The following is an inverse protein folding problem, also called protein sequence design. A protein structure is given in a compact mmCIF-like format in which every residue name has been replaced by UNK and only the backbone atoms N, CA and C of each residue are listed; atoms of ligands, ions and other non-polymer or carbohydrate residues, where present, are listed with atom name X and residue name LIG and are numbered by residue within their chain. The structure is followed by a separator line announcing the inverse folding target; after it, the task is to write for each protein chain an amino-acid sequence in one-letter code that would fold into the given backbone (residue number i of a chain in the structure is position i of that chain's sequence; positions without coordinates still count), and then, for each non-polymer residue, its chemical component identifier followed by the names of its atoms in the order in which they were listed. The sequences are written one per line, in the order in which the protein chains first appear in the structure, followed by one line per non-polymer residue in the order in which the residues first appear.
data_IF_924073573325
#
_entry.id   IF_924073573325
#
_cell.length_a   1.000
_cell.length_b   1.000
_cell.length_c   1.000
_cell.angle_alpha   90.00
_cell.angle_beta   90.00
_cell.angle_gamma   90.00
#
_symmetry.space_group_name_H-M   'P 1'
#
loop_
_entity.id
_entity.type
_entity.pdbx_description
1 polymer ?
#
# COMPACT_ATOMS: atom_id res chain seq x y z
N UNK A 1 -5.06 11.92 -11.11
CA UNK A 1 -5.73 10.78 -11.58
C UNK A 1 -6.53 10.80 -10.57
N UNK A 2 -7.80 10.44 -10.74
CA UNK A 2 -9.03 10.02 -10.55
C UNK A 2 -9.15 8.54 -10.83
N UNK A 3 -8.86 7.66 -10.10
CA UNK A 3 -8.69 6.32 -10.06
C UNK A 3 -9.77 5.55 -9.77
N UNK A 4 -10.84 5.48 -11.02
CA UNK A 4 -12.08 4.79 -11.27
C UNK A 4 -12.08 3.23 -10.00
N UNK A 5 -10.73 2.84 -10.37
CA UNK A 5 -10.58 1.02 -10.02
C UNK A 5 -9.50 1.11 -9.41
N UNK A 6 -9.46 0.71 -8.16
CA UNK A 6 -8.15 0.58 -7.88
C UNK A 6 -8.22 -0.74 -6.41
N UNK A 7 -7.00 -1.56 -6.06
CA UNK A 7 -7.40 -2.37 -5.06
C UNK A 7 -7.52 -1.77 -3.97
N UNK A 8 -8.01 -3.24 -3.44
CA UNK A 8 -8.54 -3.40 -1.90
C UNK A 8 -7.71 -4.18 -1.42
N UNK A 9 -6.71 -4.27 -0.30
CA UNK A 9 -6.48 -5.19 0.39
C UNK A 9 -6.67 -5.23 1.60
N UNK A 10 -6.49 -6.93 1.92
CA UNK A 10 -7.32 -7.42 3.35
C UNK A 10 -6.14 -7.57 4.50
N UNK A 11 -6.22 -6.97 5.51
CA UNK A 11 -5.75 -6.67 6.83
C UNK A 11 -6.36 -7.67 7.98
N UNK A 12 -5.59 -8.33 8.62
CA UNK A 12 -5.94 -8.32 10.33
C UNK A 12 -5.88 -6.99 11.50
N UNK A 13 -6.75 -6.13 11.29
CA UNK A 13 -6.45 -4.69 11.65
C UNK A 13 -5.34 -4.24 11.57
N UNK A 14 -4.75 -4.38 10.65
CA UNK A 14 -3.13 -3.72 10.63
C UNK A 14 -3.31 -2.98 9.53
N UNK A 15 -4.28 -2.33 9.02
CA UNK A 15 -4.21 -1.64 7.79
C UNK A 15 -3.92 -0.34 7.61
N UNK A 16 -3.88 0.64 9.05
CA UNK A 16 -3.22 1.56 9.13
C UNK A 16 -1.74 1.78 9.23
N UNK A 17 -1.24 0.70 9.91
CA UNK A 17 0.03 0.20 10.01
C UNK A 17 0.81 0.34 8.64
N UNK A 18 -0.03 -0.37 7.99
CA UNK A 18 0.64 -0.81 6.58
C UNK A 18 0.37 0.69 5.90
N UNK A 19 -0.72 1.52 6.20
CA UNK A 19 -0.71 2.71 4.86
C UNK A 19 0.60 3.47 5.26
N UNK A 20 0.51 3.41 7.10
CA UNK A 20 1.82 4.20 7.40
C UNK A 20 3.08 4.22 6.81
N UNK A 21 3.16 2.74 6.86
CA UNK A 21 4.53 1.95 6.45
C UNK A 21 4.81 2.76 4.74
N UNK A 22 3.60 2.35 4.07
CA UNK A 22 4.04 2.63 2.72
C UNK A 22 3.74 4.42 2.14
N UNK A 23 3.22 5.02 2.77
CA UNK A 23 3.23 6.32 2.67
C UNK A 23 4.74 7.18 3.32
N UNK A 24 5.65 5.97 4.23
CA UNK A 24 6.53 6.61 4.70
C UNK A 24 7.94 6.15 3.23
N UNK A 25 7.73 5.17 2.62
CA UNK A 25 8.28 4.97 1.54
C UNK A 25 7.90 5.61 0.24
N UNK A 26 6.98 5.71 0.01
CA UNK A 26 6.66 6.37 -1.00
C UNK A 26 6.72 7.94 -1.63
N UNK A 27 7.32 8.26 -1.86
CA UNK A 27 7.14 9.72 -2.81
C UNK A 27 5.72 10.23 -2.99
N UNK A 28 5.33 11.33 -2.80
CA UNK A 28 3.57 11.63 -3.16
C UNK A 28 2.41 10.82 -2.22
N UNK A 29 2.55 10.59 -1.39
CA UNK A 29 1.87 9.85 -0.57
C UNK A 29 1.12 10.29 0.83
N UNK A 30 -0.43 9.91 1.07
CA UNK A 30 -1.09 10.19 1.76
C UNK A 30 -2.16 9.09 2.30
N UNK A 31 -2.27 9.40 3.42
CA UNK A 31 -3.54 8.53 4.24
C UNK A 31 -4.77 9.98 4.07
N UNK A 32 -6.17 9.43 3.28
CA UNK A 32 -6.96 10.08 2.93
C UNK A 32 -7.96 9.86 3.67
N UNK A 33 -8.21 8.52 4.52
CA UNK A 33 -9.27 8.27 5.47
C UNK A 33 -8.58 6.57 6.05
N UNK A 34 -9.29 6.92 7.19
CA UNK A 34 -8.93 6.38 8.33
C UNK A 34 -10.00 5.96 9.42
N UNK A 35 -10.37 4.82 9.38
CA UNK A 35 -11.41 4.61 10.39
C UNK A 35 -11.09 3.04 11.35
N UNK A 36 -11.85 2.73 12.10
CA UNK A 36 -11.46 0.96 12.20
C UNK A 36 -11.73 0.09 11.15
N UNK A 37 -12.44 0.48 10.12
CA UNK A 37 -12.76 -0.67 9.42
C UNK A 37 -11.83 -0.61 7.94
N UNK A 38 -11.83 0.56 7.89
CA UNK A 38 -11.58 1.13 6.09
C UNK A 38 -10.31 2.01 6.45
N UNK A 39 -9.39 2.27 5.51
CA UNK A 39 -8.01 2.71 5.69
C UNK A 39 -7.97 3.09 4.08
N UNK A 40 -8.18 4.21 3.71
CA UNK A 40 -7.91 4.74 2.32
C UNK A 40 -5.92 5.36 2.20
N UNK A 41 -5.82 5.25 1.85
CA UNK A 41 -3.92 5.49 1.10
C UNK A 41 -3.93 6.04 -0.20
N UNK A 42 -2.95 6.73 -0.80
CA UNK A 42 -2.07 6.98 -1.80
C UNK A 42 -1.00 6.54 -1.48
N UNK A 43 -0.25 5.72 -2.76
CA UNK A 43 1.02 5.87 -3.14
C UNK A 43 1.78 6.02 -4.07
N UNK A 44 2.68 7.01 -4.25
CA UNK A 44 3.18 7.78 -5.33
C UNK A 44 1.84 8.45 -6.38
N UNK A 45 1.06 8.75 -5.61
CA UNK A 45 -0.32 9.17 -6.45
C UNK A 45 -1.37 7.93 -7.19
N UNK A 46 -1.08 6.77 -6.52
CA UNK A 46 -1.70 5.41 -6.96
C UNK A 46 -3.08 5.66 -5.95
N UNK A 47 -4.21 5.22 -5.86
CA UNK A 47 -5.25 5.57 -4.27
C UNK A 47 -5.27 3.60 -4.38
N UNK A 48 -5.12 3.30 -3.30
CA UNK A 48 -5.33 2.14 -2.41
C UNK A 48 -6.44 2.23 -1.51
N UNK A 49 -7.40 0.98 -1.04
CA UNK A 49 -7.90 1.00 0.35
C UNK A 49 -7.49 -0.31 0.74
N UNK A 50 -7.00 -0.09 2.65
CA UNK A 50 -6.66 -1.40 3.54
C UNK A 50 -8.51 -2.14 3.84
N UNK A 51 -8.31 -2.70 4.27
CA UNK A 51 -9.59 -2.94 4.88
C UNK A 51 -9.11 -3.97 6.00
N UNK A 52 -9.47 -3.97 6.90
CA UNK A 52 -9.97 -4.55 8.55
C UNK A 52 -10.22 -5.90 8.47
N UNK A 53 -10.38 -7.08 7.30
CA UNK A 53 -11.40 -8.05 7.53
C UNK A 53 -11.18 -8.79 8.69
N UNK A 54 -10.52 -9.13 9.05
CA UNK A 54 -9.99 -9.97 10.70
C UNK A 54 -8.88 -10.90 9.66
N UNK A 55 -8.89 -12.14 10.39
CA UNK A 55 -7.76 -13.49 9.83
C UNK A 55 -8.11 -13.99 8.98
N UNK A 56 -9.20 -14.08 8.28
CA UNK A 56 -9.53 -15.12 7.81
C UNK A 56 -8.91 -15.14 5.99
N UNK A 57 -8.33 -14.33 5.67
CA UNK A 57 -7.83 -14.23 4.22
C UNK A 57 -6.43 -13.37 4.45
N UNK A 58 -5.25 -14.28 3.89
CA UNK A 58 -4.21 -14.02 3.73
C UNK A 58 -3.57 -13.30 1.99
N UNK A 59 -2.45 -12.51 2.51
CA UNK A 59 -1.96 -12.37 1.30
C UNK A 59 -1.27 -13.67 0.24
N UNK A 60 -0.83 -13.60 -0.63
CA UNK A 60 -0.38 -14.51 -1.12
C UNK A 60 0.14 -14.07 -2.67
N UNK A 61 0.96 -14.98 -3.45
CA UNK A 61 1.41 -14.37 -4.90
C UNK A 61 0.50 -13.78 -5.85
N UNK A 62 -0.97 -14.01 -5.46
CA UNK A 62 -1.91 -13.72 -6.92
C UNK A 62 -2.13 -12.44 -6.60
N UNK A 63 -1.81 -11.30 -5.97
CA UNK A 63 -2.00 -9.83 -5.82
C UNK A 63 -0.10 -9.25 -5.82
N UNK A 64 0.26 -8.87 -6.90
CA UNK A 64 1.48 -7.67 -6.62
C UNK A 64 1.02 -6.51 -7.26
N UNK A 65 1.72 -5.96 -6.88
CA UNK A 65 1.87 -4.52 -7.14
C UNK A 65 3.26 -3.77 -7.71
N UNK A 66 3.31 -3.64 -8.84
CA UNK A 66 4.74 -3.19 -9.20
C UNK A 66 4.81 -2.11 -9.66
N UNK A 67 6.04 -1.60 -9.59
CA UNK A 67 6.85 -0.15 -9.50
C UNK A 67 7.68 0.05 -10.84
N UNK A 68 7.96 0.43 -11.58
CA UNK A 68 8.48 1.03 -12.87
C UNK A 68 9.74 2.20 -12.05
N UNK A 69 10.68 0.71 -11.74
CA UNK A 69 11.94 1.91 -11.81
C UNK A 69 12.71 2.39 -12.77
N UNK A 70 13.25 3.71 -12.47
CA UNK A 70 13.50 4.30 -13.87
C UNK A 70 15.55 4.17 -14.06
N UNK A 71 15.79 3.52 -12.62
CA UNK A 71 17.18 3.20 -12.33
C UNK A 71 17.38 2.11 -11.47
N UNK A 72 18.82 1.90 -11.20
CA UNK A 72 19.38 0.49 -9.87
C UNK A 72 19.21 1.21 -8.40
N UNK A 73 19.58 2.84 -8.76
CA UNK A 73 19.10 3.94 -7.28
C UNK A 73 17.95 3.41 -6.96
N UNK A 74 16.79 3.49 -7.81
CA UNK A 74 15.57 3.40 -7.24
C UNK A 74 15.51 2.01 -7.39
N UNK A 75 15.72 0.53 -7.71
CA UNK A 75 15.40 -0.78 -7.32
C UNK A 75 16.01 -0.62 -5.94
N UNK A 76 17.26 -0.30 -5.65
CA UNK A 76 18.05 -0.73 -3.97
C UNK A 76 17.29 0.30 -3.21
N UNK A 77 16.77 1.54 -3.52
CA UNK A 77 16.10 2.02 -2.76
C UNK A 77 14.30 1.51 -2.47
N UNK A 78 13.89 1.36 -3.13
CA UNK A 78 12.58 0.15 -2.89
C UNK A 78 12.88 -1.15 -2.23
N UNK A 79 13.66 -1.75 -3.02
CA UNK A 79 14.08 -2.94 -2.42
C UNK A 79 14.13 -3.13 -0.85
N UNK A 80 15.35 -2.66 -0.58
CA UNK A 80 16.03 -1.76 1.30
C UNK A 80 14.84 -1.56 1.78
N UNK A 81 13.86 -0.75 1.66
CA UNK A 81 13.23 -0.41 2.72
C UNK A 81 11.57 -1.23 2.42
N UNK A 82 11.35 -2.07 1.32
CA UNK A 82 10.00 -2.75 1.37
C UNK A 82 10.41 -4.23 1.69
N UNK A 83 12.02 -4.50 1.92
CA UNK A 83 11.94 -6.35 2.91
C UNK A 83 13.08 -5.91 3.98
N UNK A 84 13.06 -4.89 4.70
CA UNK A 84 13.54 -4.58 5.71
C UNK A 84 12.73 -5.27 7.03
#
# INVERSE_FOLDING_TARGET
MKNTIYPCLWFDNQALEAAKFYCGIFKNSKITTNTPMVVHFEVNGYKLMGLNGGPQFKFNEAISLVIDCKDQDEVDYYWNHLTA
#
